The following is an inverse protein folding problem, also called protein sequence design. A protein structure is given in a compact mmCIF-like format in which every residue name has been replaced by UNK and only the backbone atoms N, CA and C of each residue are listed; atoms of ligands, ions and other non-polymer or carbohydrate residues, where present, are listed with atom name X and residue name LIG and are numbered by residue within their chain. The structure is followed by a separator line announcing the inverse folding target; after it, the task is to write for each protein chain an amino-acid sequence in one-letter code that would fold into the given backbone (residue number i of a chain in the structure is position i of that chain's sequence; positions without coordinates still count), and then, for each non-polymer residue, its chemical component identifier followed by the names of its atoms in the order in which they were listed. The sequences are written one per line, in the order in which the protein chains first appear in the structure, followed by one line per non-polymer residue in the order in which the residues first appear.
data_IF_537530691028
#
_entry.id   IF_537530691028
#
_cell.length_a   1.000
_cell.length_b   1.000
_cell.length_c   1.000
_cell.angle_alpha   90.00
_cell.angle_beta   90.00
_cell.angle_gamma   90.00
#
_symmetry.space_group_name_H-M   'P 1'
#
loop_
_entity.id
_entity.type
_entity.pdbx_description
1 polymer ?
#
# COMPACT_ATOMS: atom_id res chain seq x y z
N UNK A 1 -7.00 -19.81 -1.73
CA UNK A 1 -5.97 -19.18 -1.30
C UNK A 1 -6.01 -17.49 -0.71
N UNK A 2 -6.77 -16.75 -1.64
CA UNK A 2 -7.51 -15.20 -1.80
C UNK A 2 -8.51 -15.27 -0.90
N UNK A 3 -9.71 -16.44 -0.87
CA UNK A 3 -11.13 -16.31 -0.38
C UNK A 3 -10.39 -16.24 0.79
N UNK A 4 -9.60 -17.25 1.50
CA UNK A 4 -9.31 -17.48 2.84
C UNK A 4 -9.05 -15.97 3.24
N UNK A 5 -8.31 -15.33 2.96
CA UNK A 5 -7.93 -13.74 3.17
C UNK A 5 -8.76 -13.29 2.95
N UNK A 6 -9.82 -12.65 2.31
CA UNK A 6 -10.96 -12.04 2.24
C UNK A 6 -11.78 -12.80 3.86
N UNK A 7 -12.43 -14.07 3.69
CA UNK A 7 -12.23 -14.39 4.77
C UNK A 7 -11.69 -13.91 6.46
N UNK A 8 -10.49 -14.36 6.44
CA UNK A 8 -9.95 -13.70 7.78
C UNK A 8 -9.87 -12.46 7.83
N UNK A 9 -10.00 -11.53 6.66
CA UNK A 9 -9.72 -10.16 6.56
C UNK A 9 -11.76 -9.17 7.48
N UNK A 10 -12.32 -9.90 6.81
CA UNK A 10 -13.74 -9.53 7.41
C UNK A 10 -14.12 -9.93 8.89
N UNK A 11 -13.43 -11.79 9.08
CA UNK A 11 -13.95 -11.17 10.11
C UNK A 11 -13.02 -11.03 11.43
N UNK A 12 -11.77 -10.66 11.18
CA UNK A 12 -11.10 -9.50 11.84
C UNK A 12 -11.40 -8.35 11.72
N UNK A 13 -11.84 -7.83 10.68
CA UNK A 13 -12.62 -6.70 10.83
C UNK A 13 -13.84 -6.03 11.43
N UNK A 14 -14.41 -7.05 11.41
CA UNK A 14 -16.21 -7.54 12.05
C UNK A 14 -15.55 -7.26 13.78
N UNK A 15 -13.78 -8.37 13.78
CA UNK A 15 -14.18 -8.38 15.38
C UNK A 15 -13.59 -6.97 16.35
N UNK A 16 -12.92 -6.15 15.41
CA UNK A 16 -12.84 -4.70 15.97
C UNK A 16 -14.13 -3.70 16.05
N UNK A 17 -14.89 -4.13 14.82
CA UNK A 17 -16.44 -3.35 15.07
C UNK A 17 -17.18 -3.68 16.47
N UNK A 18 -16.96 -4.90 17.25
CA UNK A 18 -17.60 -5.36 18.34
C UNK A 18 -16.97 -4.84 19.50
N UNK A 19 -15.17 -5.11 19.42
CA UNK A 19 -14.29 -5.06 20.51
C UNK A 19 -14.52 -3.00 20.56
N UNK A 20 -14.54 -2.21 19.76
CA UNK A 20 -14.51 -0.74 19.59
C UNK A 20 -15.39 -0.36 18.88
N UNK A 21 -16.87 -0.53 19.62
CA UNK A 21 -17.70 -0.35 19.21
C UNK A 21 -17.53 1.90 18.76
N UNK A 22 -18.66 1.87 17.92
CA UNK A 22 -18.75 3.08 17.69
C UNK A 22 -19.33 4.18 18.69
N UNK A 23 -20.38 3.92 20.04
CA UNK A 23 -21.42 4.66 20.93
C UNK A 23 -19.94 4.76 21.96
N UNK A 24 -18.87 4.11 21.84
CA UNK A 24 -17.98 4.43 23.30
C UNK A 24 -16.65 5.33 22.31
N UNK A 25 -16.58 6.47 22.91
CA UNK A 25 -15.08 7.45 22.40
C UNK A 25 -13.49 7.20 23.53
N UNK A 26 -13.43 5.91 22.19
CA UNK A 26 -11.59 5.72 22.35
C UNK A 26 -10.94 6.87 22.20
N UNK A 27 -9.85 6.89 22.47
CA UNK A 27 -8.51 7.41 22.01
C UNK A 27 -8.15 6.86 20.56
N UNK A 28 -8.19 8.05 19.84
CA UNK A 28 -7.83 7.46 18.37
C UNK A 28 -6.79 6.99 18.24
N UNK A 29 -5.47 6.90 19.54
CA UNK A 29 -4.23 6.15 18.92
C UNK A 29 -4.17 4.63 19.83
N UNK A 30 -5.39 4.50 20.59
CA UNK A 30 -5.87 3.09 21.12
C UNK A 30 -6.40 2.28 20.06
N UNK A 31 -7.26 3.26 19.67
CA UNK A 31 -8.13 2.35 18.32
C UNK A 31 -6.84 1.72 16.73
N UNK A 32 -6.32 2.84 16.68
CA UNK A 32 -5.17 2.48 15.71
C UNK A 32 -4.47 1.46 16.39
N UNK A 33 -4.04 1.54 17.66
CA UNK A 33 -2.83 0.27 17.93
C UNK A 33 -3.30 -1.32 17.69
N UNK A 34 -5.01 -1.35 18.55
CA UNK A 34 -5.35 -2.55 18.08
C UNK A 34 -6.04 -2.43 16.73
N UNK A 35 -5.76 -2.40 15.66
CA UNK A 35 -5.68 -2.11 14.13
C UNK A 35 -4.32 -2.64 14.17
N UNK A 36 -3.86 -2.05 14.31
CA UNK A 36 -1.91 -2.70 13.64
C UNK A 36 -1.57 -3.74 14.26
N UNK A 37 -2.36 -3.91 15.62
CA UNK A 37 -1.78 -5.10 16.09
C UNK A 37 -2.23 -6.41 15.57
N UNK A 38 -3.77 -6.49 15.30
CA UNK A 38 -4.23 -7.34 14.75
C UNK A 38 -3.77 -7.53 13.50
N UNK A 39 -3.43 -6.93 12.64
CA UNK A 39 -2.84 -6.47 11.19
C UNK A 39 -1.59 -7.35 11.49
N UNK A 40 -0.91 -7.04 12.66
CA UNK A 40 0.87 -7.93 12.29
C UNK A 40 0.39 -9.12 12.73
N UNK A 41 -0.81 -9.60 13.71
CA UNK A 41 -0.68 -11.08 14.27
C UNK A 41 -0.86 -11.75 12.99
N UNK A 42 -2.13 -11.06 11.70
CA UNK A 42 -2.65 -11.32 9.93
C UNK A 42 -1.43 -11.54 9.61
N UNK A 43 -0.39 -10.76 9.31
CA UNK A 43 0.38 -10.94 8.53
C UNK A 43 1.87 -12.10 9.11
N UNK A 44 2.04 -12.10 10.29
CA UNK A 44 2.83 -13.46 10.86
C UNK A 44 2.31 -14.61 10.70
N UNK A 45 0.66 -14.87 10.87
CA UNK A 45 -0.36 -15.93 11.04
C UNK A 45 0.05 -16.64 9.52
N UNK A 46 0.00 -15.65 8.36
CA UNK A 46 -0.13 -16.45 7.46
C UNK A 46 1.76 -16.29 7.04
N UNK A 47 2.58 -16.22 7.33
CA UNK A 47 4.43 -16.56 7.31
C UNK A 47 4.60 -17.72 7.21
N UNK A 48 3.92 -18.50 8.01
CA UNK A 48 4.49 -20.12 7.76
C UNK A 48 3.55 -20.84 6.52
N UNK A 49 2.44 -20.29 5.82
CA UNK A 49 1.83 -20.86 4.79
C UNK A 49 2.27 -20.67 3.77
N UNK A 50 2.07 -21.41 2.72
CA UNK A 50 2.43 -20.76 0.80
C UNK A 50 1.47 -19.68 0.43
N UNK A 51 1.02 -18.99 1.14
CA UNK A 51 0.08 -17.98 0.56
C UNK A 51 0.76 -16.39 1.02
N UNK A 52 1.32 -16.01 0.78
CA UNK A 52 2.13 -14.76 1.14
C UNK A 52 0.95 -13.26 0.80
N UNK A 53 0.47 -13.65 -0.53
CA UNK A 53 -0.29 -12.77 -0.88
C UNK A 53 -2.00 -12.12 -0.62
N UNK A 54 -2.16 -13.95 0.47
CA UNK A 54 -3.49 -13.82 1.00
C UNK A 54 -2.92 -13.21 2.60
N UNK A 55 -2.30 -13.02 3.09
CA UNK A 55 -1.79 -12.01 4.03
C UNK A 55 -2.36 -10.45 3.99
N UNK A 56 -1.55 -10.20 3.20
CA UNK A 56 -1.30 -8.56 2.61
C UNK A 56 -3.47 -8.22 2.55
N UNK A 57 -3.82 -8.86 1.50
CA UNK A 57 -5.09 -9.25 1.21
C UNK A 57 -6.47 -9.07 2.46
N UNK A 58 -5.85 -9.80 4.01
CA UNK A 58 -6.43 -10.06 4.74
C UNK A 58 -6.49 -8.46 5.75
N UNK A 59 -5.31 -8.50 5.74
CA UNK A 59 -4.72 -6.63 6.26
C UNK A 59 -5.68 -5.88 5.56
N UNK A 60 -5.69 -5.84 4.26
CA UNK A 60 -6.19 -4.78 3.38
C UNK A 60 -7.89 -4.54 3.83
N UNK A 61 -8.74 -6.01 3.68
CA UNK A 61 -9.81 -6.41 3.62
C UNK A 61 -10.12 -5.65 5.22
N UNK A 62 -9.76 -6.17 6.39
CA UNK A 62 -9.45 -5.93 7.81
C UNK A 62 -9.80 -4.29 7.95
N UNK A 63 -8.76 -3.58 7.53
CA UNK A 63 -8.82 -1.86 7.66
C UNK A 63 -10.11 -1.66 7.44
N UNK A 64 -10.55 -2.10 6.17
CA UNK A 64 -11.35 -1.33 5.65
C UNK A 64 -13.10 -1.68 6.10
N UNK A 65 -13.15 -2.65 6.33
CA UNK A 65 -14.29 -3.42 7.45
C UNK A 65 -14.07 -2.75 8.81
N UNK A 66 -13.33 -2.37 9.16
CA UNK A 66 -12.83 -1.66 10.87
C UNK A 66 -13.49 -0.08 10.73
N UNK A 67 -12.63 0.90 9.34
CA UNK A 67 -13.31 1.80 9.29
C UNK A 67 -14.02 2.46 8.57
N UNK A 68 -14.69 0.97 7.61
CA UNK A 68 -16.09 1.52 7.63
C UNK A 68 -17.18 1.45 8.68
N UNK A 69 -16.65 0.21 9.71
CA UNK A 69 -17.61 0.27 11.07
C UNK A 69 -17.81 0.96 12.22
N UNK A 70 -16.82 1.92 11.69
CA UNK A 70 -16.13 3.15 13.05
C UNK A 70 -17.28 4.67 12.51
N UNK A 71 -17.33 4.52 11.04
CA UNK A 71 -17.93 5.75 10.53
C UNK A 71 -16.91 7.18 10.24
N UNK A 72 -17.37 8.04 9.29
CA UNK A 72 -16.27 9.13 9.16
C UNK A 72 -15.29 9.26 10.03
N UNK A 73 -16.07 10.46 11.00
CA UNK A 73 -15.06 11.12 12.36
C UNK A 73 -14.10 10.38 13.03
N UNK A 74 -14.49 9.34 13.35
CA UNK A 74 -13.25 8.36 14.11
C UNK A 74 -12.54 7.76 12.71
N UNK A 75 -12.57 7.57 11.90
CA UNK A 75 -11.66 7.15 11.08
C UNK A 75 -10.62 7.79 10.60
N UNK A 76 -11.45 9.11 10.68
CA UNK A 76 -10.20 10.44 10.37
C UNK A 76 -9.50 10.83 11.26
N UNK A 77 -9.91 10.80 12.57
CA UNK A 77 -8.97 10.78 13.91
C UNK A 77 -7.73 9.49 13.79
N UNK A 78 -8.24 8.38 13.63
CA UNK A 78 -7.30 7.14 13.37
C UNK A 78 -6.33 7.68 12.68
N UNK A 79 -7.03 7.81 11.14
CA UNK A 79 -5.94 7.55 9.89
C UNK A 79 -5.31 9.16 10.44
N UNK A 80 -5.66 10.06 10.81
CA UNK A 80 -4.80 11.23 11.12
C UNK A 80 -3.22 10.54 11.92
N UNK A 81 -3.70 9.86 13.11
CA UNK A 81 -2.53 9.25 14.06
C UNK A 81 -1.83 8.67 12.71
N UNK A 82 -2.18 7.82 12.16
CA UNK A 82 -1.44 6.92 11.54
C UNK A 82 -0.63 7.57 10.40
N UNK A 83 -0.89 8.58 9.40
CA UNK A 83 -0.27 9.67 8.87
C UNK A 83 0.58 10.14 9.12
N UNK A 84 0.44 10.64 11.18
CA UNK A 84 1.59 11.33 12.02
C UNK A 84 2.79 10.43 11.61
N UNK A 85 2.46 9.34 12.19
CA UNK A 85 3.77 7.45 12.32
C UNK A 85 4.13 7.50 11.03
N UNK A 86 3.81 7.79 9.83
CA UNK A 86 3.80 7.72 8.56
C UNK A 86 5.29 8.76 8.21
N UNK A 87 4.98 10.24 8.28
CA UNK A 87 5.48 11.09 7.72
C UNK A 87 6.46 11.57 8.35
N UNK A 88 6.54 10.85 10.01
CA UNK A 88 7.36 11.24 10.45
C UNK A 88 8.60 10.44 11.44
N UNK A 89 8.22 9.17 11.10
CA UNK A 89 9.07 7.75 11.25
C UNK A 89 9.60 6.97 10.01
N UNK A 90 8.42 6.64 9.55
CA UNK A 90 8.23 5.56 8.26
C UNK A 90 8.96 5.98 7.09
N UNK A 91 8.19 6.97 6.42
CA UNK A 91 8.94 7.60 5.00
C UNK A 91 10.20 8.31 5.58
N UNK A 92 10.80 8.82 6.47
CA UNK A 92 12.44 9.14 6.41
C UNK A 92 12.87 8.22 6.81
N UNK A 93 12.89 6.74 7.28
CA UNK A 93 13.60 5.66 7.49
C UNK A 93 13.58 4.53 6.34
N UNK A 94 12.55 4.92 5.70
CA UNK A 94 12.23 3.86 4.15
C UNK A 94 13.04 4.87 3.14
N UNK A 95 13.14 6.08 3.20
CA UNK A 95 13.85 6.51 2.07
C UNK A 95 15.53 6.74 2.15
N UNK A 96 15.65 6.45 3.90
CA UNK A 96 17.07 6.47 4.84
C UNK A 96 17.51 4.85 4.15
N UNK A 97 16.96 4.35 4.25
CA UNK A 97 17.26 2.67 4.14
C UNK A 97 17.26 2.22 2.35
N UNK A 98 16.47 2.73 1.31
CA UNK A 98 16.93 2.88 0.42
C UNK A 98 17.90 3.24 -0.06
N UNK A 99 18.01 4.36 0.27
CA UNK A 99 19.54 5.36 0.15
C UNK A 99 20.74 4.47 0.36
N UNK A 100 20.83 4.10 1.49
CA UNK A 100 21.79 3.04 2.32
C UNK A 100 21.96 1.97 1.40
N UNK A 101 20.94 1.38 0.45
CA UNK A 101 21.65 -0.43 -0.21
C UNK A 101 22.16 0.63 -1.47
N UNK A 102 22.27 1.88 -2.18
CA UNK A 102 22.32 1.80 -3.20
C UNK A 102 23.94 2.10 -3.25
N UNK A 103 24.41 1.20 -3.52
CA UNK A 103 26.11 1.30 -3.59
C UNK A 103 26.79 2.21 -4.40
N UNK A 104 26.95 3.52 -4.26
CA UNK A 104 27.79 4.51 -5.56
C UNK A 104 28.93 3.62 -5.90
N UNK A 105 30.18 3.39 -4.65
CA UNK A 105 31.67 2.54 -4.88
C UNK A 105 31.23 1.79 -5.98
N UNK A 106 29.92 0.77 -6.16
CA UNK A 106 30.51 -0.08 -6.88
C UNK A 106 29.63 0.03 -8.36
N UNK A 107 28.82 0.71 -8.55
CA UNK A 107 28.39 1.18 -9.47
C UNK A 107 29.60 1.80 -11.09
N UNK A 108 29.41 0.74 -11.70
CA UNK A 108 30.48 0.96 -12.71
C UNK A 108 29.60 1.92 -14.04
N UNK A 109 30.37 2.95 -14.74
CA UNK A 109 29.31 3.95 -15.36
C UNK A 109 28.33 2.93 -16.39
N UNK A 110 28.84 2.00 -16.88
CA UNK A 110 27.95 1.09 -18.06
C UNK A 110 27.03 0.30 -17.19
N UNK A 111 27.16 -0.32 -16.06
CA UNK A 111 25.56 -0.66 -15.13
C UNK A 111 25.00 0.74 -15.01
N UNK A 112 25.29 1.59 -14.56
CA UNK A 112 24.28 2.78 -14.59
C UNK A 112 23.45 3.64 -16.09
N UNK A 113 24.26 3.26 -17.07
CA UNK A 113 23.89 3.63 -17.92
C UNK A 113 22.49 2.53 -18.81
N UNK A 114 23.05 0.63 -18.65
CA UNK A 114 22.17 -0.17 -18.75
C UNK A 114 20.71 0.09 -17.99
N UNK A 115 21.09 0.48 -16.31
CA UNK A 115 19.95 0.53 -15.52
C UNK A 115 19.16 1.99 -16.67
N UNK A 116 19.88 2.54 -16.92
CA UNK A 116 18.45 4.13 -17.05
C UNK A 116 18.27 3.56 -18.49
N UNK A 117 18.64 2.96 -19.66
CA UNK A 117 18.08 2.51 -20.31
C UNK A 117 17.07 1.44 -20.53
N UNK A 118 17.03 0.40 -19.31
CA UNK A 118 15.79 -0.36 -18.98
C UNK A 118 14.42 0.11 -18.18
N UNK A 119 15.05 1.48 -17.54
CA UNK A 119 13.86 2.14 -16.72
C UNK A 119 13.52 2.93 -17.74
N UNK A 120 14.00 3.58 -18.88
CA UNK A 120 13.46 4.56 -20.21
C UNK A 120 12.91 3.68 -21.06
N UNK A 121 13.01 2.31 -21.28
CA UNK A 121 12.34 1.44 -21.85
C UNK A 121 10.72 0.76 -21.12
N UNK A 122 11.03 0.51 -20.09
CA UNK A 122 9.93 -0.33 -19.37
C UNK A 122 9.18 0.98 -18.94
N UNK A 123 9.45 1.87 -18.73
CA UNK A 123 8.49 3.48 -18.39
C UNK A 123 7.60 3.70 -20.10
N UNK A 124 8.11 3.87 -20.91
CA UNK A 124 7.71 3.80 -22.03
C UNK A 124 6.75 2.72 -22.77
N UNK A 125 7.30 1.46 -22.75
CA UNK A 125 6.58 0.28 -22.63
C UNK A 125 4.93 0.81 -21.63
N UNK A 126 5.25 0.22 -20.54
CA UNK A 126 3.81 0.81 -19.86
C UNK A 126 3.00 2.17 -20.02
N UNK A 127 3.56 3.21 -20.53
CA UNK A 127 2.51 4.59 -21.08
C UNK A 127 2.28 4.21 -22.22
N UNK A 128 2.73 3.19 -23.09
CA UNK A 128 1.80 2.92 -24.08
C UNK A 128 0.84 1.44 -24.28
N UNK A 129 1.13 0.84 -23.18
CA UNK A 129 0.29 -0.06 -22.66
C UNK A 129 -0.96 0.40 -22.65
N UNK A 130 -0.87 1.18 -21.36
CA UNK A 130 -1.74 1.60 -20.70
C UNK A 130 -2.77 3.10 -21.79
N UNK A 131 -1.74 3.40 -22.79
CA UNK A 131 -2.74 4.08 -23.92
C UNK A 131 -3.45 3.41 -24.34
N UNK A 132 -2.67 2.23 -24.62
CA UNK A 132 -3.82 1.29 -25.40
C UNK A 132 -5.25 0.86 -24.36
N UNK A 133 -4.94 0.36 -23.49
CA UNK A 133 -5.73 -0.31 -22.24
C UNK A 133 -7.08 0.77 -22.21
N UNK A 134 -6.68 2.29 -22.11
CA UNK A 134 -7.88 2.87 -22.16
C UNK A 134 -8.54 3.37 -23.22
N UNK A 135 -7.97 2.75 -24.66
CA UNK A 135 -8.55 2.90 -25.22
C UNK A 135 -9.82 2.25 -26.00
N UNK A 136 -10.35 1.54 -24.98
CA UNK A 136 -12.12 1.03 -25.11
C UNK A 136 -13.31 1.76 -24.22
N UNK A 137 -12.51 3.28 -23.28
CA UNK A 137 -12.85 3.62 -22.31
C UNK A 137 -13.69 4.98 -23.04
N UNK A 138 -13.61 4.41 -24.33
CA UNK A 138 -14.66 6.00 -24.99
C UNK A 138 -13.70 7.17 -24.79
N UNK A 139 -13.10 7.54 -23.83
CA UNK A 139 -12.09 8.58 -23.60
C UNK A 139 -10.96 9.48 -24.89
N UNK A 140 -10.97 11.08 -24.82
CA UNK A 140 -10.49 11.75 -26.04
C UNK A 140 -8.37 11.25 -26.08
N UNK A 141 -8.11 11.57 -26.82
CA UNK A 141 -7.17 11.41 -27.17
C UNK A 141 -6.11 11.91 -25.83
N UNK A 142 -6.35 12.90 -25.39
CA UNK A 142 -5.73 13.78 -24.78
C UNK A 142 -5.98 13.11 -22.93
N UNK A 143 -7.09 12.59 -22.86
CA UNK A 143 -7.38 12.01 -21.34
C UNK A 143 -6.42 10.85 -21.56
N UNK A 144 -6.76 10.45 -22.63
CA UNK A 144 -5.84 8.68 -22.30
C UNK A 144 -4.48 8.79 -21.85
N UNK A 145 -3.71 10.04 -22.88
CA UNK A 145 -2.21 10.67 -22.42
C UNK A 145 -2.12 11.21 -21.09
N UNK A 146 -3.14 11.67 -20.52
CA UNK A 146 -3.17 12.12 -18.91
C UNK A 146 -3.23 10.73 -17.95
N UNK A 147 -3.93 10.13 -18.70
CA UNK A 147 -4.30 8.67 -17.34
C UNK A 147 -3.29 8.05 -17.73
N UNK A 148 -2.67 7.91 -18.77
CA UNK A 148 -1.39 7.46 -18.68
C UNK A 148 -0.56 7.53 -17.92
N UNK A 149 -0.22 9.14 -18.03
CA UNK A 149 1.03 9.72 -17.08
C UNK A 149 0.68 9.84 -15.82
N UNK A 150 -0.62 9.74 -15.32
CA UNK A 150 -1.41 9.75 -13.56
C UNK A 150 -0.66 8.09 -13.39
N UNK A 151 -0.73 7.24 -14.09
CA UNK A 151 -0.33 5.86 -13.94
C UNK A 151 1.03 6.00 -13.67
N UNK A 152 1.70 6.75 -14.31
CA UNK A 152 3.29 6.79 -14.14
C UNK A 152 3.05 6.01 -12.15
N UNK A 153 4.27 5.02 -12.25
CA UNK A 153 4.93 4.81 -10.65
C UNK A 153 5.13 6.30 -10.26
N UNK A 154 4.17 6.03 -9.20
CA UNK A 154 4.93 7.30 -7.37
C UNK A 154 5.98 6.88 -7.42
N UNK A 155 7.36 6.70 -7.07
CA UNK A 155 8.19 5.92 -7.40
C UNK A 155 8.64 5.88 -5.52
N UNK A 156 7.86 6.44 -5.17
CA UNK A 156 7.96 6.59 -3.26
C UNK A 156 7.47 5.18 -2.65
N UNK A 157 6.15 4.67 -2.58
CA UNK A 157 5.78 3.79 -2.43
C UNK A 157 5.98 1.94 -2.69
N UNK A 158 6.38 2.01 -3.91
CA UNK A 158 7.27 0.55 -4.60
C UNK A 158 8.51 0.31 -4.38
N UNK A 159 9.50 1.59 -4.02
CA UNK A 159 10.22 1.28 -3.74
C UNK A 159 10.96 0.69 -2.59
N UNK A 160 9.90 0.81 -1.83
CA UNK A 160 9.95 -0.34 -0.34
C UNK A 160 9.33 -1.35 -0.56
N UNK A 161 8.45 -1.86 -1.17
CA UNK A 161 7.93 -3.36 -1.45
C UNK A 161 8.81 -4.51 -2.11
N UNK A 162 9.60 -3.71 -2.58
CA UNK A 162 10.80 -4.22 -3.64
C UNK A 162 11.53 -5.43 -2.36
#
# INVERSE_FOLDING_TARGET
SFALGIAIGVAGGLLMAVLLPRGIEYSPMWRGGWLFCLAAVMMKGFGDTKFNGAAALAVLIHCVVAVRSWGPDVSKKVSATFTEVWNHLAQPLLFGLVGAEIQVDQLKGKELLIALAILSLSLSWRLLVTFLAVGGAGLRKRERFFVAVGWLPKATVQASIG
#
